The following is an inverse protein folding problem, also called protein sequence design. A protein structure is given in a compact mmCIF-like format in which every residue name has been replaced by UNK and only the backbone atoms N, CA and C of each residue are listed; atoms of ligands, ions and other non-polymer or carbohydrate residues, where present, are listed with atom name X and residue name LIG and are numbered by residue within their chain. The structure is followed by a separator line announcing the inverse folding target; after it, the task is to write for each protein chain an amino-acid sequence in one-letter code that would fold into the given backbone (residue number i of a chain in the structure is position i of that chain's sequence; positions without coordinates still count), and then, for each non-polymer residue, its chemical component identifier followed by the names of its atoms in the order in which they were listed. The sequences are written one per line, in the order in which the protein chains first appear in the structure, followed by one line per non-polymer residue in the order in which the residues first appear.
data_IF_550148645374
#
_entry.id   IF_550148645374
#
_cell.length_a   1.000
_cell.length_b   1.000
_cell.length_c   1.000
_cell.angle_alpha   90.00
_cell.angle_beta   90.00
_cell.angle_gamma   90.00
#
_symmetry.space_group_name_H-M   'P 1'
#
loop_
_entity.id
_entity.type
_entity.pdbx_description
1 polymer ?
#
# COMPACT_ATOMS: atom_id res chain seq x y z
N UNK A 1 4.89 23.40 8.77
CA UNK A 1 5.66 23.80 9.76
C UNK A 1 4.98 23.27 10.91
N UNK A 2 6.11 23.01 12.33
CA UNK A 2 5.67 22.60 13.63
C UNK A 2 6.34 24.01 14.52
N UNK A 3 5.76 24.33 15.61
CA UNK A 3 6.33 25.23 16.62
C UNK A 3 7.70 24.94 17.36
N UNK A 4 8.55 25.27 17.41
CA UNK A 4 10.44 24.92 17.99
C UNK A 4 9.45 24.19 19.39
N UNK A 5 8.53 25.06 20.17
CA UNK A 5 8.64 24.32 21.28
C UNK A 5 8.30 22.84 21.60
N UNK A 6 6.95 22.89 20.90
CA UNK A 6 6.46 21.68 20.51
C UNK A 6 7.38 20.72 19.79
N UNK A 7 7.80 20.52 18.82
CA UNK A 7 9.33 20.17 18.48
C UNK A 7 10.07 19.54 19.38
N UNK A 8 10.64 20.40 20.11
CA UNK A 8 11.50 20.11 21.54
C UNK A 8 11.07 19.50 22.63
N UNK A 9 10.00 19.47 22.77
CA UNK A 9 8.75 19.15 23.53
C UNK A 9 8.48 17.64 23.52
N UNK A 10 8.33 16.94 22.38
CA UNK A 10 8.43 15.88 21.95
C UNK A 10 9.33 15.18 21.19
N UNK A 11 10.43 15.86 21.40
CA UNK A 11 11.93 14.50 20.76
C UNK A 11 11.63 15.04 19.08
N UNK A 12 11.45 15.64 18.58
CA UNK A 12 11.75 15.68 16.90
C UNK A 12 10.75 14.38 16.64
N UNK A 13 11.57 14.08 15.15
CA UNK A 13 11.01 13.36 14.85
C UNK A 13 11.81 11.78 15.27
N UNK A 14 11.31 10.54 15.34
CA UNK A 14 11.77 9.29 15.75
C UNK A 14 12.60 8.70 14.92
N UNK A 15 13.50 8.01 15.75
CA UNK A 15 14.43 6.88 14.91
C UNK A 15 13.81 5.86 13.68
N UNK A 16 12.51 6.30 13.55
CA UNK A 16 11.91 5.21 12.53
C UNK A 16 12.61 5.01 10.89
N UNK A 17 12.43 4.09 10.25
CA UNK A 17 13.37 4.23 8.98
C UNK A 17 11.98 4.61 7.81
N UNK A 18 10.35 4.27 8.90
CA UNK A 18 9.40 4.99 7.68
C UNK A 18 8.22 5.27 7.97
N UNK A 19 7.45 6.37 7.90
CA UNK A 19 6.15 6.68 8.90
C UNK A 19 6.91 7.19 9.95
N UNK A 20 8.41 7.96 10.03
CA UNK A 20 8.57 8.85 11.07
C UNK A 20 7.49 10.34 11.12
N UNK A 21 7.04 10.50 10.07
CA UNK A 21 5.77 11.77 9.61
C UNK A 21 5.18 11.67 10.24
N UNK A 22 4.34 10.47 10.10
CA UNK A 22 3.05 9.96 11.23
C UNK A 22 3.16 9.76 12.12
N UNK A 23 4.48 8.91 13.04
CA UNK A 23 4.61 8.90 14.12
C UNK A 23 5.05 10.17 15.06
N UNK A 24 5.22 11.35 13.97
CA UNK A 24 5.31 12.50 14.75
C UNK A 24 4.02 13.04 14.98
N UNK A 25 3.13 13.06 13.75
CA UNK A 25 1.67 13.56 14.25
C UNK A 25 1.10 12.56 15.33
N UNK A 26 0.91 11.41 15.02
CA UNK A 26 0.33 10.85 16.62
C UNK A 26 0.65 11.34 17.71
N UNK A 27 2.18 11.80 18.36
CA UNK A 27 2.76 12.64 19.04
C UNK A 27 1.70 13.96 19.44
N UNK A 28 2.03 14.34 18.09
CA UNK A 28 1.27 15.93 18.27
C UNK A 28 -0.11 15.52 19.09
N UNK A 29 -1.18 14.94 18.29
CA UNK A 29 -2.22 15.07 18.83
C UNK A 29 -2.16 14.22 19.89
N UNK A 30 -1.85 13.06 20.97
CA UNK A 30 -1.57 12.36 21.99
C UNK A 30 -1.40 14.05 23.13
N UNK A 31 -0.35 14.55 22.65
CA UNK A 31 -0.10 16.33 23.78
C UNK A 31 -1.07 17.14 23.41
N UNK A 32 -2.50 16.72 22.65
CA UNK A 32 -3.38 17.82 22.78
C UNK A 32 -2.66 18.92 22.10
N UNK A 33 -1.88 18.77 21.19
CA UNK A 33 -1.44 20.33 20.12
C UNK A 33 -2.44 20.04 18.86
N UNK A 34 -3.15 21.08 18.71
CA UNK A 34 -3.77 21.14 17.04
C UNK A 34 -2.77 21.40 16.28
N UNK A 35 -3.41 20.88 15.09
CA UNK A 35 -3.00 21.05 13.36
C UNK A 35 -4.06 21.85 12.83
N UNK A 36 -3.72 22.84 11.94
CA UNK A 36 -4.20 23.78 11.38
C UNK A 36 -3.52 23.60 9.70
N UNK A 37 -4.50 23.32 8.98
CA UNK A 37 -4.09 23.29 7.37
C UNK A 37 -4.51 24.73 6.83
N UNK A 38 -2.90 25.08 6.11
CA UNK A 38 -3.49 26.28 5.57
C UNK A 38 -3.49 26.33 4.36
N UNK A 39 -4.83 26.52 3.69
CA UNK A 39 -4.86 26.47 1.60
C UNK A 39 -4.03 27.15 1.01
N UNK A 40 -3.54 28.52 1.54
CA UNK A 40 -2.99 29.17 0.75
C UNK A 40 -1.01 28.75 1.04
N UNK A 41 -0.96 28.07 1.64
CA UNK A 41 0.57 27.24 1.84
C UNK A 41 0.26 26.10 1.10
N UNK A 42 1.20 26.32 -0.21
CA UNK A 42 1.25 25.30 -1.56
C UNK A 42 2.69 25.21 -1.99
N UNK A 43 2.81 23.87 -2.27
CA UNK A 43 4.40 23.89 -2.74
C UNK A 43 3.70 23.05 -4.46
N UNK A 44 5.20 23.24 -4.95
CA UNK A 44 5.00 22.07 -6.57
C UNK A 44 6.00 20.86 -5.98
N UNK A 45 4.87 19.89 -6.14
CA UNK A 45 6.31 18.47 -5.75
C UNK A 45 6.20 17.93 -7.01
N UNK A 46 7.21 18.03 -7.21
CA UNK A 46 7.16 16.64 -8.65
C UNK A 46 7.28 14.88 -8.01
N UNK A 47 6.18 14.63 -8.16
CA UNK A 47 6.12 12.81 -8.05
C UNK A 47 7.11 12.21 -8.62
N UNK A 48 7.02 10.62 -8.25
CA UNK A 48 8.29 9.94 -9.13
C UNK A 48 7.17 9.72 -10.62
N UNK A 49 8.02 9.35 -11.66
CA UNK A 49 7.26 9.13 -13.23
C UNK A 49 7.51 7.54 -13.33
N UNK A 50 8.22 6.76 -12.44
CA UNK A 50 8.87 5.82 -12.75
C UNK A 50 8.35 4.59 -11.86
N UNK A 51 7.25 3.68 -12.38
CA UNK A 51 6.40 2.82 -11.62
C UNK A 51 7.57 1.79 -10.85
N UNK A 52 9.11 1.51 -11.11
CA UNK A 52 10.14 1.24 -9.92
C UNK A 52 9.82 1.79 -8.24
N UNK A 53 10.23 3.03 -8.70
CA UNK A 53 10.58 4.31 -7.63
C UNK A 53 9.00 4.16 -7.05
N UNK A 54 7.64 3.91 -7.63
CA UNK A 54 6.52 4.71 -7.37
C UNK A 54 6.46 3.45 -6.23
N UNK A 55 6.80 1.65 -6.93
CA UNK A 55 6.22 0.71 -6.31
C UNK A 55 7.15 0.18 -4.82
N UNK A 56 8.66 0.79 -4.87
CA UNK A 56 9.80 1.10 -4.28
C UNK A 56 8.73 1.93 -2.90
N UNK A 57 7.98 3.09 -2.79
CA UNK A 57 7.53 3.85 -2.07
C UNK A 57 6.14 3.28 -1.66
N UNK A 58 5.36 3.03 -2.29
CA UNK A 58 4.04 2.48 -1.54
C UNK A 58 4.55 0.87 -0.81
N UNK A 59 5.34 0.42 -1.45
CA UNK A 59 6.14 -0.74 -0.78
C UNK A 59 6.44 -0.65 0.99
N UNK A 60 6.98 0.79 0.90
CA UNK A 60 7.73 1.33 1.83
C UNK A 60 6.55 1.80 3.17
N UNK A 61 5.69 2.22 2.14
CA UNK A 61 4.31 2.63 3.36
C UNK A 61 4.03 1.73 4.01
N UNK A 62 3.76 0.33 3.18
CA UNK A 62 3.55 -0.77 3.48
C UNK A 62 3.82 -1.11 5.08
N UNK A 63 5.33 -1.53 5.24
CA UNK A 63 6.00 -1.41 5.85
C UNK A 63 6.19 -0.40 6.96
N UNK A 64 5.45 0.49 6.61
CA UNK A 64 5.50 1.96 7.89
C UNK A 64 4.22 1.71 8.47
N UNK A 65 3.16 0.86 8.08
CA UNK A 65 1.87 0.87 8.86
C UNK A 65 2.18 -0.11 10.09
N UNK A 66 2.92 -1.74 9.43
CA UNK A 66 2.87 -2.35 10.78
C UNK A 66 4.01 -1.75 11.63
N UNK A 67 4.81 -1.13 11.34
CA UNK A 67 5.69 -0.23 12.57
C UNK A 67 5.21 0.23 13.32
N UNK A 68 4.31 1.55 12.52
CA UNK A 68 3.20 2.33 13.43
C UNK A 68 2.10 1.16 14.38
N UNK A 69 1.63 0.27 13.91
CA UNK A 69 0.84 -0.37 14.37
C UNK A 69 1.41 -1.39 15.64
N UNK A 70 2.70 -2.12 15.79
CA UNK A 70 3.88 -2.20 16.54
C UNK A 70 3.72 -1.00 17.34
N UNK A 71 3.35 -0.13 17.36
CA UNK A 71 3.74 1.37 18.23
C UNK A 71 2.26 2.15 18.70
N UNK A 72 1.48 1.93 17.63
CA UNK A 72 0.39 2.63 18.40
C UNK A 72 -0.85 1.43 17.41
N UNK A 73 -1.41 0.42 18.40
CA UNK A 73 -1.83 -0.35 17.74
C UNK A 73 -3.84 -0.01 17.49
N UNK A 74 -3.94 1.07 17.89
CA UNK A 74 -4.85 1.81 17.59
C UNK A 74 -5.31 2.95 16.07
N UNK A 75 -3.70 2.38 15.92
CA UNK A 75 -3.72 3.33 14.39
C UNK A 75 -3.69 2.55 13.12
N UNK A 76 -4.07 1.37 13.20
CA UNK A 76 -4.16 0.75 12.23
C UNK A 76 -6.00 0.15 12.03
N UNK A 77 -6.43 1.09 11.10
CA UNK A 77 -7.66 1.28 10.62
C UNK A 77 -8.26 -0.08 9.51
N UNK A 78 -9.17 -0.73 8.96
CA UNK A 78 -9.59 -1.15 7.84
C UNK A 78 -9.30 -1.09 6.64
N UNK A 79 -9.47 0.11 6.48
CA UNK A 79 -9.13 0.95 5.49
C UNK A 79 -6.98 0.65 4.92
N UNK A 80 -6.34 0.55 5.93
CA UNK A 80 -5.04 -0.21 5.46
C UNK A 80 -4.98 -1.86 5.16
N UNK A 81 -6.21 -2.52 5.57
CA UNK A 81 -5.58 -3.61 5.23
C UNK A 81 -6.34 -4.38 3.75
N UNK A 82 -7.20 -3.33 3.06
CA UNK A 82 -7.57 -3.76 1.76
C UNK A 82 -6.49 -3.58 0.07
N UNK A 83 -5.09 -3.12 0.51
CA UNK A 83 -4.07 -3.63 -0.57
C UNK A 83 -3.41 -4.85 0.19
N UNK A 84 -3.68 -5.10 1.00
CA UNK A 84 -3.33 -6.56 1.16
C UNK A 84 -4.47 -7.29 1.01
N UNK A 85 -5.30 -7.49 1.02
CA UNK A 85 -6.44 -8.10 0.81
C UNK A 85 -7.21 -8.20 -0.77
N UNK A 86 -6.61 -7.10 -1.48
CA UNK A 86 -6.79 -7.32 -2.94
C UNK A 86 -5.04 -7.83 -3.16
N UNK A 87 -3.98 -7.81 -3.14
CA UNK A 87 -2.88 -8.63 -3.17
C UNK A 87 -3.10 -10.04 -3.20
N UNK A 88 -3.54 -10.35 -2.03
CA UNK A 88 -3.70 -12.12 -1.53
C UNK A 88 -4.59 -12.49 -2.50
N UNK A 89 -6.06 -11.84 -2.73
CA UNK A 89 -6.96 -12.09 -3.73
C UNK A 89 -6.56 -12.22 -5.16
N UNK A 90 -5.78 -11.54 -5.71
CA UNK A 90 -4.91 -11.93 -7.26
C UNK A 90 -3.93 -12.75 -7.17
N UNK A 91 -3.38 -12.78 -5.97
CA UNK A 91 -2.56 -14.17 -6.23
C UNK A 91 -2.96 -15.18 -5.72
N UNK A 92 -4.38 -15.96 -5.02
CA UNK A 92 -5.36 -16.83 -4.90
C UNK A 92 -5.57 -17.13 -6.15
N UNK A 93 -6.24 -15.69 -7.31
CA UNK A 93 -7.08 -16.31 -8.57
C UNK A 93 -5.96 -16.58 -9.55
N UNK A 94 -4.54 -16.26 -9.45
CA UNK A 94 -3.93 -16.77 -10.38
C UNK A 94 -3.64 -18.10 -10.04
N UNK A 95 -2.99 -18.43 -8.82
CA UNK A 95 -2.98 -19.94 -8.04
C UNK A 95 -4.31 -20.87 -8.89
N UNK A 96 -5.94 -20.64 -8.43
CA UNK A 96 -6.81 -21.14 -8.68
C UNK A 96 -7.09 -21.41 -9.72
N UNK A 97 -6.97 -20.39 -11.27
CA UNK A 97 -6.81 -20.52 -12.21
C UNK A 97 -5.35 -21.37 -12.84
N UNK A 98 -4.40 -21.56 -12.69
CA UNK A 98 -3.06 -22.14 -12.32
C UNK A 98 -3.58 -24.02 -12.72
N UNK A 99 -4.05 -23.84 -11.43
CA UNK A 99 -4.36 -25.27 -10.97
C UNK A 99 -5.73 -25.54 -11.70
N UNK A 100 -6.85 -25.27 -11.87
CA UNK A 100 -7.88 -25.08 -12.60
C UNK A 100 -7.90 -25.27 -13.99
N UNK A 101 -6.77 -24.78 -14.27
CA UNK A 101 -6.28 -25.32 -15.99
C UNK A 101 -5.79 -26.81 -15.94
N UNK A 102 -4.86 -26.97 -15.25
CA UNK A 102 -4.45 -28.44 -14.99
C UNK A 102 -5.69 -29.35 -14.49
N UNK A 103 -6.50 -29.47 -13.99
CA UNK A 103 -7.76 -29.89 -14.16
C UNK A 103 -8.27 -30.18 -14.87
N UNK A 104 -8.72 -29.47 -15.84
CA UNK A 104 -9.39 -29.62 -16.54
C UNK A 104 -8.96 -30.10 -17.84
N UNK A 105 -7.57 -30.29 -17.76
CA UNK A 105 -7.06 -31.71 -18.57
C UNK A 105 -7.70 -32.79 -18.65
N UNK A 106 -7.87 -33.43 -17.17
CA UNK A 106 -8.41 -34.78 -16.35
C UNK A 106 -9.81 -34.93 -16.67
N UNK A 107 -10.56 -33.66 -16.32
CA UNK A 107 -11.99 -33.69 -16.33
C UNK A 107 -12.56 -32.72 -16.88
N UNK A 108 -14.28 -32.81 -16.74
CA UNK A 108 -15.03 -31.77 -17.94
C UNK A 108 -14.79 -30.66 -17.49
N UNK A 109 -14.78 -30.16 -18.77
CA UNK A 109 -13.89 -28.62 -19.01
C UNK A 109 -15.20 -27.35 -18.76
N UNK A 110 -16.13 -27.42 -18.60
CA UNK A 110 -17.04 -26.41 -18.36
C UNK A 110 -17.11 -26.11 -17.11
N UNK A 111 -17.43 -26.91 -16.33
CA UNK A 111 -17.02 -26.19 -14.92
C UNK A 111 -15.89 -25.87 -14.33
N UNK A 112 -14.85 -26.72 -14.84
CA UNK A 112 -14.25 -25.61 -14.08
C UNK A 112 -13.67 -24.21 -14.73
N UNK A 113 -13.80 -24.22 -16.03
CA UNK A 113 -13.93 -22.83 -16.85
C UNK A 113 -14.55 -21.78 -16.29
N UNK A 114 -15.81 -22.09 -15.49
CA UNK A 114 -16.35 -20.50 -14.63
C UNK A 114 -15.91 -20.83 -13.39
N UNK A 115 -15.44 -21.78 -12.87
CA UNK A 115 -14.76 -21.23 -11.36
C UNK A 115 -13.41 -21.09 -11.33
N UNK A 116 -13.00 -20.91 -12.89
CA UNK A 116 -11.18 -20.12 -13.31
C UNK A 116 -11.54 -18.74 -13.63
N UNK A 117 -12.40 -18.69 -14.49
CA UNK A 117 -12.48 -16.88 -15.24
C UNK A 117 -14.17 -16.50 -14.69
N UNK A 118 -14.59 -16.97 -13.84
CA UNK A 118 -15.91 -16.01 -13.23
C UNK A 118 -15.42 -14.81 -11.80
N UNK A 119 -14.10 -15.48 -11.17
CA UNK A 119 -13.99 -14.70 -9.92
C UNK A 119 -12.54 -13.66 -10.53
N UNK A 120 -12.14 -13.81 -11.96
CA UNK A 120 -11.66 -12.37 -12.95
C UNK A 120 -12.39 -11.32 -13.32
N UNK A 121 -13.83 -11.53 -13.28
CA UNK A 121 -15.21 -10.54 -13.56
C UNK A 121 -15.21 -9.12 -12.94
N UNK A 122 -14.90 -9.56 -11.00
CA UNK A 122 -14.54 -7.77 -10.43
C UNK A 122 -13.14 -7.05 -10.67
N UNK A 123 -11.83 -7.74 -11.19
CA UNK A 123 -10.86 -7.21 -11.26
C UNK A 123 -10.66 -6.43 -12.47
N UNK A 124 -11.79 -7.44 -13.55
CA UNK A 124 -11.77 -6.09 -15.34
C UNK A 124 -12.59 -5.63 -15.23
N UNK A 125 -13.91 -5.66 -14.11
CA UNK A 125 -14.91 -4.46 -13.86
C UNK A 125 -14.36 -3.16 -13.55
N UNK A 126 -12.81 -3.52 -12.11
CA UNK A 126 -12.41 -2.80 -11.75
C UNK A 126 -10.96 -1.88 -12.37
N UNK A 127 -10.47 -2.36 -14.08
CA UNK A 127 -9.68 -2.00 -14.51
C UNK A 127 -10.64 -1.05 -15.89
N UNK A 128 -11.86 -1.65 -16.30
CA UNK A 128 -12.51 -1.06 -16.99
C UNK A 128 -12.94 0.51 -16.01
N UNK A 129 -13.59 0.33 -15.28
CA UNK A 129 -13.69 1.59 -14.09
C UNK A 129 -12.71 2.91 -14.15
N UNK A 130 -11.21 2.36 -14.01
CA UNK A 130 -10.17 3.01 -13.96
C UNK A 130 -9.93 3.54 -15.01
N UNK A 131 -9.86 3.02 -16.34
CA UNK A 131 -9.64 2.89 -17.86
C UNK A 131 -10.70 4.22 -17.65
N UNK A 132 -11.95 3.63 -17.82
CA UNK A 132 -12.82 5.30 -18.51
C UNK A 132 -12.53 6.17 -17.40
N UNK A 133 -12.81 6.54 -16.15
CA UNK A 133 -12.59 7.62 -15.50
C UNK A 133 -11.55 8.43 -15.47
N UNK A 134 -9.90 7.78 -16.02
CA UNK A 134 -8.89 8.24 -15.92
C UNK A 134 -8.96 9.05 -17.34
N UNK A 135 -9.40 7.95 -18.31
CA UNK A 135 -9.03 8.28 -19.72
C UNK A 135 -10.33 9.74 -20.39
N UNK A 136 -11.17 9.93 -19.19
CA UNK A 136 -12.34 11.02 -19.38
C UNK A 136 -11.83 11.97 -18.73
N UNK A 137 -11.43 12.19 -17.28
CA UNK A 137 -10.86 12.88 -16.70
C UNK A 137 -9.49 13.98 -17.70
N UNK A 138 -8.27 12.81 -17.98
CA UNK A 138 -6.98 13.55 -18.74
C UNK A 138 -7.26 13.64 -20.24
N UNK A 139 -8.35 13.42 -20.69
CA UNK A 139 -8.60 13.34 -22.44
C UNK A 139 -7.52 12.81 -23.00
N UNK A 140 -7.33 11.40 -22.36
CA UNK A 140 -6.15 10.52 -22.96
C UNK A 140 -6.96 9.02 -22.56
N UNK A 141 -6.50 8.00 -23.79
CA UNK A 141 -6.78 6.79 -23.67
C UNK A 141 -5.10 5.84 -23.18
N UNK A 142 -4.18 6.99 -23.52
CA UNK A 142 -2.69 6.47 -23.20
C UNK A 142 -2.74 6.49 -21.47
N UNK A 143 -3.23 7.45 -20.77
CA UNK A 143 -3.01 7.89 -19.33
C UNK A 143 -4.11 7.07 -18.84
N UNK A 144 -5.43 6.67 -19.11
CA UNK A 144 -6.04 5.68 -19.02
C UNK A 144 -5.41 4.67 -18.80
N UNK A 145 -4.99 3.73 -19.53
CA UNK A 145 -4.01 1.99 -19.45
C UNK A 145 -3.22 2.75 -18.58
N UNK A 146 -2.12 3.63 -18.40
CA UNK A 146 -1.22 3.73 -17.33
C UNK A 146 -1.77 3.88 -15.84
N UNK A 147 -2.70 4.42 -16.16
CA UNK A 147 -3.60 4.39 -14.38
C UNK A 147 -3.76 2.79 -14.01
N UNK A 148 -4.40 1.91 -15.14
CA UNK A 148 -4.45 0.56 -14.06
C UNK A 148 -3.46 0.13 -13.78
N UNK A 149 -1.92 0.17 -14.96
CA UNK A 149 -0.67 -0.42 -14.39
C UNK A 149 -0.78 0.40 -12.90
N UNK A 150 -0.53 1.81 -12.78
CA UNK A 150 0.09 2.31 -11.94
C UNK A 150 -0.84 1.95 -10.39
N UNK A 151 -2.40 1.88 -10.84
CA UNK A 151 -3.47 1.29 -9.62
C UNK A 151 -2.77 -0.17 -8.85
N UNK A 152 -2.60 -0.95 -9.92
CA UNK A 152 -1.72 -2.56 -9.14
C UNK A 152 -0.76 -2.25 -8.97
N UNK A 153 0.31 -1.50 -9.33
CA UNK A 153 1.40 -1.05 -8.25
C UNK A 153 1.28 -0.61 -7.12
N UNK A 154 0.58 0.28 -7.21
CA UNK A 154 -0.14 0.71 -5.81
C UNK A 154 -0.84 -0.36 -4.56
N UNK A 155 -1.18 -0.80 -5.07
CA UNK A 155 -1.74 -1.49 -4.13
C UNK A 155 -1.13 -3.22 -3.93
N UNK A 156 -0.20 -3.51 -4.76
CA UNK A 156 0.10 -4.96 -4.64
C UNK A 156 1.54 -4.31 -4.28
N UNK A 157 2.27 -3.48 -4.72
CA UNK A 157 3.63 -2.65 -3.82
C UNK A 157 3.61 -2.68 -2.20
N UNK A 158 2.15 -1.72 -1.71
CA UNK A 158 1.92 -2.14 -0.53
C UNK A 158 1.10 -2.63 0.05
N UNK A 159 0.65 -3.59 -0.37
CA UNK A 159 0.25 -5.35 0.42
C UNK A 159 1.45 -5.90 0.11
N UNK A 160 2.16 -6.34 -0.42
CA UNK A 160 3.93 -6.69 -0.50
C UNK A 160 4.16 -6.70 0.96
N UNK A 161 4.53 -5.25 0.75
CA UNK A 161 5.47 -4.82 2.16
C UNK A 161 4.37 -4.53 3.13
N UNK A 162 3.55 -4.54 3.42
CA UNK A 162 2.45 -4.95 4.52
C UNK A 162 2.53 -6.65 4.79
N UNK A 163 2.69 -7.54 3.99
CA UNK A 163 2.70 -8.91 4.11
C UNK A 163 4.24 -9.33 4.73
N UNK A 164 4.97 -8.42 4.46
CA UNK A 164 6.45 -8.82 4.54
C UNK A 164 6.64 -8.26 6.53
N UNK A 165 6.16 -7.04 6.00
CA UNK A 165 6.38 -6.34 7.42
C UNK A 165 5.44 -7.39 8.69
N UNK A 166 4.47 -7.77 8.96
CA UNK A 166 3.69 -8.08 9.55
C UNK A 166 4.04 -9.71 9.86
N UNK A 167 4.71 -10.54 8.73
CA UNK A 167 5.41 -11.80 8.90
C UNK A 167 6.63 -11.48 9.87
N UNK A 168 7.65 -10.71 9.49
CA UNK A 168 9.02 -10.29 9.95
C UNK A 168 8.65 -9.65 11.34
N UNK A 169 7.51 -8.52 11.84
CA UNK A 169 7.18 -8.02 12.88
C UNK A 169 5.95 -8.82 14.24
N UNK A 170 5.26 -9.32 13.28
CA UNK A 170 4.55 -10.03 13.88
C UNK A 170 4.41 -11.57 14.44
N UNK A 171 5.03 -12.23 13.29
CA UNK A 171 5.39 -13.51 13.60
C UNK A 171 6.30 -14.17 14.05
N UNK A 172 7.66 -13.43 13.06
CA UNK A 172 8.71 -13.81 13.76
C UNK A 172 9.32 -13.20 14.65
N UNK A 173 8.70 -12.03 15.39
CA UNK A 173 8.83 -11.16 16.68
C UNK A 173 10.27 -10.11 15.94
N UNK A 174 10.88 -10.13 15.15
CA UNK A 174 12.04 -9.08 15.12
C UNK A 174 11.79 -7.66 15.51
N UNK A 175 12.92 -6.74 15.59
CA UNK A 175 12.83 -5.94 16.03
C UNK A 175 12.76 -5.10 14.87
N UNK A 176 12.60 -3.69 14.59
CA UNK A 176 12.36 -3.04 13.21
C UNK A 176 13.84 -2.70 12.43
N UNK A 177 14.90 -2.80 13.35
CA UNK A 177 16.22 -2.73 12.61
C UNK A 177 16.42 -4.03 12.13
N UNK A 178 16.51 -5.14 13.07
CA UNK A 178 16.81 -6.12 12.54
C UNK A 178 15.63 -7.09 11.12
N UNK A 179 14.65 -6.55 11.41
CA UNK A 179 13.74 -7.32 10.12
C UNK A 179 14.01 -6.30 8.89
N UNK A 180 14.70 -5.09 8.39
CA UNK A 180 14.65 -3.92 7.89
C UNK A 180 16.45 -3.51 7.65
N UNK A 181 17.22 -4.31 8.41
CA UNK A 181 18.66 -3.52 8.77
C UNK A 181 19.11 -3.35 7.19
N UNK A 182 18.65 -3.90 5.91
CA UNK A 182 19.68 -3.30 4.38
C UNK A 182 18.68 -1.67 4.15
N UNK A 183 17.45 -1.16 4.48
CA UNK A 183 17.29 -0.48 3.95
C UNK A 183 17.34 0.82 5.56
N UNK A 184 17.98 0.82 6.45
CA UNK A 184 18.55 1.62 7.29
C UNK A 184 20.01 2.25 6.42
N UNK A 185 20.32 3.29 6.42
CA UNK A 185 21.39 3.94 7.00
C UNK A 185 22.52 4.04 7.71
N UNK A 186 23.61 3.24 7.31
CA UNK A 186 25.06 2.76 7.60
C UNK A 186 25.55 4.47 8.00
#
# INVERSE_FOLDING_TARGET
GVRRDVYNKLGGFSKMRFGEDIDFSIRIFKAGCKCRLFPESWVWHKRRTDFRKFFRQVYNSGIARINLYKKYPESLKLVHLLPMVFTVGVLSLVVISAVGRVLMHYDDIDRWYWLCAGPWLPILAYCLLIFVDSSKQNRSLKIGLESIAASFVQLMGYGFGFIEAWWKRCVLGKDEFSAFEKTFYK
#
